data_IF_081419780161
#
_entry.id   IF_081419780161
#
_cell.length_a   1.000
_cell.length_b   1.000
_cell.length_c   1.000
_cell.angle_alpha   90.00
_cell.angle_beta   90.00
_cell.angle_gamma   90.00
#
_symmetry.space_group_name_H-M   'P 1'
#
loop_
_entity.id
_entity.type
_entity.pdbx_description
1 polymer ?
#
# COMPACT_ATOMS: atom_id res chain seq x y z
N UNK A 1 -0.10 -27.58 -40.24
CA UNK A 1 0.35 -27.30 -39.15
C UNK A 1 0.19 -25.84 -38.95
N UNK A 2 -0.73 -25.31 -37.75
CA UNK A 2 -0.85 -23.90 -37.62
C UNK A 2 0.35 -22.74 -37.48
N UNK A 3 -0.26 -22.00 -38.19
CA UNK A 3 0.32 -20.49 -38.63
C UNK A 3 -0.38 -19.39 -37.03
N UNK A 4 -0.55 -20.03 -36.04
CA UNK A 4 -0.73 -19.38 -34.70
C UNK A 4 0.13 -19.66 -33.93
N UNK A 5 0.42 -18.61 -32.60
CA UNK A 5 0.71 -19.09 -31.81
C UNK A 5 -0.42 -18.59 -30.52
N UNK A 6 -0.03 -19.85 -29.55
CA UNK A 6 -1.27 -19.94 -28.39
C UNK A 6 -0.63 -19.14 -27.10
N UNK A 7 -1.26 -18.15 -26.68
CA UNK A 7 -0.54 -17.74 -25.13
C UNK A 7 -1.99 -17.83 -24.09
N UNK A 8 -1.13 -18.76 -23.17
CA UNK A 8 -2.21 -18.87 -22.28
C UNK A 8 -1.81 -18.21 -20.74
N UNK A 9 -2.81 -17.40 -20.03
CA UNK A 9 -1.71 -16.38 -19.14
C UNK A 9 -3.43 -16.33 -17.31
N UNK A 10 -2.92 -17.02 -16.47
CA UNK A 10 -3.40 -17.09 -15.49
C UNK A 10 -2.20 -17.15 -13.78
N UNK A 11 -3.03 -16.77 -12.80
CA UNK A 11 -2.08 -17.15 -11.82
C UNK A 11 -1.27 -18.11 -11.37
N UNK A 12 -0.13 -18.02 -10.96
CA UNK A 12 0.20 -19.41 -10.79
C UNK A 12 -0.45 -20.50 -10.23
N UNK A 13 -1.23 -20.15 -9.33
CA UNK A 13 -1.35 -21.21 -8.80
C UNK A 13 -2.49 -22.25 -9.69
N UNK A 14 -3.66 -21.45 -10.16
CA UNK A 14 -5.06 -21.74 -11.00
C UNK A 14 -3.81 -22.19 -12.37
N UNK A 15 -2.86 -21.72 -13.10
CA UNK A 15 -2.55 -22.31 -14.07
C UNK A 15 -1.37 -23.77 -13.59
N UNK A 16 -0.82 -23.94 -12.33
CA UNK A 16 -0.28 -25.41 -12.32
C UNK A 16 -1.61 -26.34 -12.05
N UNK A 17 -2.22 -25.81 -11.53
CA UNK A 17 -4.36 -27.00 -10.89
C UNK A 17 -4.32 -27.21 -12.46
N UNK A 18 -4.43 -26.36 -13.73
CA UNK A 18 -4.60 -26.64 -15.05
C UNK A 18 -3.54 -27.40 -15.63
N UNK A 19 -2.46 -27.35 -15.11
CA UNK A 19 -1.62 -28.25 -15.49
C UNK A 19 -1.85 -30.08 -14.98
N UNK A 20 -2.20 -29.67 -13.93
CA UNK A 20 -2.14 -31.08 -13.31
C UNK A 20 -3.30 -31.92 -13.28
N UNK A 21 -4.72 -31.27 -13.45
CA UNK A 21 -5.79 -31.39 -14.16
C UNK A 21 -5.40 -32.28 -15.67
N UNK A 22 -4.64 -31.79 -16.53
CA UNK A 22 -4.36 -31.90 -17.60
C UNK A 22 -3.05 -32.41 -17.81
N UNK A 23 -2.78 -32.93 -17.68
CA UNK A 23 -0.75 -33.63 -17.88
C UNK A 23 -0.46 -33.04 -19.58
N UNK A 24 -1.42 -33.56 -20.45
CA UNK A 24 -0.97 -33.67 -21.58
C UNK A 24 -1.33 -31.71 -22.36
N UNK A 25 -1.62 -31.36 -21.68
CA UNK A 25 -1.80 -29.70 -21.93
C UNK A 25 -0.57 -29.20 -21.31
N UNK A 26 0.11 -29.67 -20.54
CA UNK A 26 1.13 -28.94 -20.06
C UNK A 26 2.46 -29.24 -21.22
N UNK A 27 2.22 -30.89 -21.76
CA UNK A 27 3.10 -30.65 -22.82
C UNK A 27 3.14 -30.40 -23.94
N UNK A 28 2.34 -29.75 -24.36
CA UNK A 28 1.95 -28.51 -25.67
C UNK A 28 2.89 -27.26 -25.96
N UNK A 29 3.04 -26.76 -24.37
CA UNK A 29 3.56 -25.33 -23.99
C UNK A 29 5.32 -25.70 -23.81
N UNK A 30 6.11 -25.24 -24.68
CA UNK A 30 6.72 -25.13 -24.87
C UNK A 30 8.15 -24.07 -23.85
N UNK A 31 7.16 -22.81 -23.75
CA UNK A 31 7.71 -22.01 -22.90
C UNK A 31 6.93 -21.38 -21.78
N UNK A 32 7.41 -21.39 -20.43
CA UNK A 32 6.89 -20.77 -19.11
C UNK A 32 7.46 -19.77 -19.14
N UNK A 33 6.35 -18.32 -18.89
CA UNK A 33 6.91 -17.34 -18.04
C UNK A 33 6.75 -16.99 -16.83
N UNK A 34 7.31 -16.93 -16.03
CA UNK A 34 6.47 -16.15 -14.84
C UNK A 34 7.08 -14.69 -14.62
N UNK A 35 5.97 -13.94 -14.27
CA UNK A 35 5.85 -12.80 -13.96
C UNK A 35 5.78 -12.31 -12.57
N UNK A 36 6.72 -12.09 -11.88
CA UNK A 36 6.89 -11.68 -10.52
C UNK A 36 5.79 -10.38 -10.17
N UNK A 37 5.53 -10.24 -8.90
CA UNK A 37 5.09 -8.77 -8.30
C UNK A 37 6.04 -7.51 -8.57
N UNK A 38 5.54 -6.65 -8.97
CA UNK A 38 6.52 -5.30 -8.94
C UNK A 38 7.00 -4.76 -7.71
N UNK A 39 8.21 -4.49 -7.59
CA UNK A 39 8.81 -4.00 -6.16
C UNK A 39 8.11 -2.40 -5.98
N UNK A 40 8.43 -2.45 -4.69
CA UNK A 40 7.28 -0.72 -4.09
C UNK A 40 8.19 0.52 -4.73
N UNK A 41 9.45 0.29 -5.58
CA UNK A 41 10.03 1.30 -6.24
C UNK A 41 9.41 0.83 -8.14
N UNK A 42 9.55 -0.08 -7.93
CA UNK A 42 8.82 -0.46 -9.38
C UNK A 42 7.13 0.22 -9.83
N UNK A 43 6.42 -0.22 -8.28
CA UNK A 43 5.44 0.33 -8.01
C UNK A 43 5.26 1.91 -7.63
N UNK A 44 5.98 2.37 -7.34
CA UNK A 44 5.95 3.75 -7.16
C UNK A 44 6.51 4.44 -9.12
N UNK A 45 7.34 3.65 -9.66
CA UNK A 45 7.61 4.21 -10.84
C UNK A 45 6.17 4.25 -11.94
N UNK A 46 5.41 3.14 -11.69
CA UNK A 46 4.57 2.67 -12.43
C UNK A 46 3.21 4.50 -12.10
N UNK A 47 3.13 4.64 -10.68
CA UNK A 47 1.82 5.55 -10.44
C UNK A 47 2.42 7.08 -10.49
N UNK A 48 3.63 6.99 -10.93
CA UNK A 48 4.65 8.62 -11.83
C UNK A 48 4.47 8.74 -13.60
N UNK A 49 4.45 7.04 -13.69
CA UNK A 49 3.71 7.15 -15.21
C UNK A 49 2.20 8.40 -15.24
N UNK A 50 1.07 7.58 -14.47
CA UNK A 50 0.29 8.02 -14.62
C UNK A 50 0.06 9.51 -14.60
N UNK A 51 0.50 10.22 -13.61
CA UNK A 51 1.12 11.40 -13.11
C UNK A 51 1.33 12.05 -14.81
N UNK A 52 2.89 11.66 -14.89
CA UNK A 52 3.44 12.37 -16.02
C UNK A 52 2.28 12.04 -17.45
N UNK A 53 1.93 11.14 -17.43
CA UNK A 53 0.58 11.42 -18.74
C UNK A 53 -0.41 12.31 -18.71
N UNK A 54 -0.63 13.10 -17.13
CA UNK A 54 -1.91 14.00 -16.89
C UNK A 54 -1.39 14.83 -16.26
N UNK A 55 0.41 14.93 -16.78
CA UNK A 55 0.79 16.67 -16.44
C UNK A 55 0.75 16.94 -14.75
N UNK A 56 0.31 15.87 -14.15
CA UNK A 56 0.50 16.17 -12.51
C UNK A 56 2.09 16.43 -11.58
N UNK A 57 2.18 16.98 -10.62
CA UNK A 57 3.74 17.14 -10.30
C UNK A 57 3.39 17.01 -9.22
N UNK A 58 4.58 16.23 -8.13
CA UNK A 58 4.14 15.87 -6.92
C UNK A 58 5.00 16.90 -5.70
N UNK A 59 4.50 17.31 -5.29
CA UNK A 59 6.06 17.72 -4.00
C UNK A 59 6.59 16.84 -3.39
N UNK A 60 7.87 17.42 -3.07
CA UNK A 60 8.73 16.13 -2.32
C UNK A 60 7.99 15.64 -1.10
N UNK A 61 7.20 16.27 -0.32
CA UNK A 61 6.84 15.32 0.64
C UNK A 61 5.44 14.31 0.14
N UNK A 62 4.84 15.32 -1.09
CA UNK A 62 3.70 13.92 -1.34
C UNK A 62 4.81 12.79 -1.93
N UNK A 63 6.08 12.97 -2.80
CA UNK A 63 6.35 11.77 -3.15
C UNK A 63 7.05 11.02 -1.94
N UNK A 64 7.35 11.01 -0.65
CA UNK A 64 8.10 10.87 0.26
C UNK A 64 6.27 10.06 0.93
N UNK A 65 5.40 10.38 1.28
CA UNK A 65 4.21 9.77 1.60
C UNK A 65 3.45 9.14 0.52
N UNK A 66 3.81 9.38 -0.55
CA UNK A 66 3.19 7.89 -1.16
C UNK A 66 3.82 6.99 -1.67
N UNK A 67 5.46 6.92 -1.19
CA UNK A 67 6.14 5.96 -1.40
C UNK A 67 5.92 5.09 0.21
N UNK A 68 5.67 5.75 1.41
CA UNK A 68 5.40 5.31 2.40
C UNK A 68 3.98 4.55 2.21
N UNK A 69 2.53 5.14 1.42
CA UNK A 69 1.89 4.16 1.16
C UNK A 69 1.97 2.84 0.36
N UNK A 70 2.53 2.98 -0.53
CA UNK A 70 2.52 2.07 -1.70
C UNK A 70 3.90 0.78 -0.97
N UNK A 71 4.81 1.16 -0.13
CA UNK A 71 5.32 0.74 1.40
C UNK A 71 4.36 -0.49 1.93
N UNK A 72 3.75 -0.05 2.26
CA UNK A 72 2.61 -0.40 3.62
C UNK A 72 1.44 -1.35 2.62
N UNK A 73 1.15 -0.70 1.12
CA UNK A 73 -0.08 -1.59 0.77
C UNK A 73 1.33 -3.46 0.09
N UNK A 74 1.77 -3.32 -0.12
CA UNK A 74 2.97 -4.00 -0.38
C UNK A 74 3.11 -4.84 0.57
N UNK A 75 4.06 -4.54 1.88
CA UNK A 75 3.75 -5.32 3.13
C UNK A 75 2.86 -6.17 3.36
N UNK A 76 1.36 -5.98 3.00
CA UNK A 76 0.48 -6.00 3.98
C UNK A 76 -0.48 -7.01 2.42
N UNK A 77 0.35 -7.01 1.17
CA UNK A 77 -0.57 -7.61 -0.08
C UNK A 77 -0.66 -9.21 0.01
N UNK A 78 -1.91 -9.19 -0.30
CA UNK A 78 -2.36 -10.71 -0.36
C UNK A 78 -1.66 -11.34 -1.80
N UNK A 79 -2.43 -12.36 -2.07
CA UNK A 79 -2.21 -13.36 -3.59
C UNK A 79 -2.56 -12.60 -4.33
N UNK A 80 -3.64 -12.38 -4.38
CA UNK A 80 -4.39 -11.11 -5.54
C UNK A 80 -4.12 -10.11 -5.55
N UNK A 81 -2.83 -9.39 -5.34
CA UNK A 81 -2.22 -7.89 -5.00
C UNK A 81 -2.32 -7.41 -6.72
N UNK A 82 -3.41 -6.60 -6.99
CA UNK A 82 -2.96 -6.12 -8.32
C UNK A 82 -2.24 -5.54 -8.70
N UNK A 83 -0.86 -5.13 -8.56
CA UNK A 83 -0.24 -4.38 -8.94
C UNK A 83 -0.14 -3.10 -9.39
N UNK A 84 -0.01 -2.83 -10.98
CA UNK A 84 -0.45 -1.92 -11.90
C UNK A 84 -1.81 -1.02 -11.32
N UNK A 85 -2.67 -1.76 -10.99
CA UNK A 85 -4.01 -1.47 -11.29
C UNK A 85 -4.46 -0.89 -9.78
N UNK A 86 -3.73 -1.26 -8.99
CA UNK A 86 -3.52 -0.53 -7.01
C UNK A 86 -3.00 0.46 -7.40
N UNK A 87 -2.28 0.69 -8.51
CA UNK A 87 -0.98 2.30 -8.26
C UNK A 87 -2.28 2.91 -9.07
N UNK A 88 -2.58 2.98 -10.39
CA UNK A 88 -3.89 3.04 -10.99
C UNK A 88 -5.06 3.71 -9.91
N UNK A 89 -5.33 3.28 -8.90
CA UNK A 89 -6.80 3.50 -8.09
C UNK A 89 -6.04 4.11 -7.37
N UNK A 90 -4.86 4.35 -6.32
CA UNK A 90 -3.81 4.99 -5.69
C UNK A 90 -4.18 6.47 -6.25
N UNK A 91 -3.14 6.19 -7.56
CA UNK A 91 -3.70 7.86 -7.90
C UNK A 91 -4.92 8.18 -8.25
N UNK A 92 -5.92 7.82 -8.76
CA UNK A 92 -7.53 8.16 -9.22
C UNK A 92 -7.98 8.95 -7.75
N UNK A 93 -7.24 7.67 -6.77
CA UNK A 93 -8.10 8.42 -5.31
C UNK A 93 -7.05 9.50 -4.64
N UNK A 94 -5.95 10.08 -5.40
CA UNK A 94 -5.05 10.87 -4.84
C UNK A 94 -5.69 12.30 -5.97
N UNK A 95 -5.74 12.21 -7.13
CA UNK A 95 -6.40 13.35 -7.57
C UNK A 95 -7.61 13.59 -7.50
N UNK A 96 -8.88 12.58 -6.90
CA UNK A 96 -9.91 12.83 -6.21
C UNK A 96 -9.85 13.79 -5.26
N UNK A 97 -8.94 13.63 -4.15
CA UNK A 97 -8.43 14.18 -3.04
C UNK A 97 -7.88 15.91 -3.11
N UNK A 98 -6.93 15.68 -3.71
CA UNK A 98 -6.64 17.18 -4.76
C UNK A 98 -8.03 17.81 -4.98
N UNK A 99 -8.57 17.24 -6.20
CA UNK A 99 -9.50 18.24 -6.31
C UNK A 99 -10.30 18.38 -5.18
N UNK A 100 -11.01 17.50 -4.35
CA UNK A 100 -12.15 17.94 -2.87
C UNK A 100 -10.88 19.22 -2.22
N UNK A 101 -10.21 19.27 -2.23
CA UNK A 101 -8.63 20.17 -1.78
C UNK A 101 -9.16 21.16 -2.12
N UNK A 102 -8.68 21.35 -3.72
CA UNK A 102 -9.05 22.70 -4.42
C UNK A 102 -10.29 23.47 -4.40
N UNK A 103 -11.52 22.49 -4.45
CA UNK A 103 -12.60 22.93 -4.79
C UNK A 103 -12.95 24.05 -2.87
N UNK A 104 -12.28 23.72 -1.79
CA UNK A 104 -12.20 24.95 -0.86
C UNK A 104 -12.09 26.21 -0.76
N UNK A 105 -11.43 26.58 -2.04
CA UNK A 105 -10.20 27.29 -2.71
C UNK A 105 -11.08 28.58 -3.49
N UNK A 106 -11.06 28.94 -4.11
CA UNK A 106 -11.53 29.93 -4.71
C UNK A 106 -10.31 29.45 -6.35
N UNK A 107 -11.55 28.81 -6.99
CA UNK A 107 -10.72 27.87 -8.29
C UNK A 107 -10.53 29.01 -9.08
N UNK A 108 -11.18 30.33 -9.21
CA UNK A 108 -10.65 31.05 -10.28
C UNK A 108 -9.53 31.78 -9.44
N UNK A 109 -8.76 32.11 -8.94
CA UNK A 109 -7.41 32.56 -8.32
C UNK A 109 -6.20 31.26 -8.21
N UNK A 110 -6.46 30.21 -8.30
CA UNK A 110 -5.59 29.38 -8.56
C UNK A 110 -4.50 29.41 -10.01
N UNK A 111 -3.73 29.06 -9.97
CA UNK A 111 -2.43 28.98 -11.42
C UNK A 111 -2.68 27.80 -11.64
N UNK A 112 -2.19 27.44 -12.87
CA UNK A 112 -2.38 26.26 -13.69
C UNK A 112 -1.22 24.88 -13.11
N UNK A 113 -0.04 26.02 -12.77
CA UNK A 113 0.67 25.07 -11.75
C UNK A 113 0.29 24.60 -10.53
N UNK A 114 -0.89 25.39 -9.77
CA UNK A 114 -1.27 24.82 -8.49
C UNK A 114 -2.42 23.68 -8.86
N UNK A 115 -2.86 24.15 -9.95
CA UNK A 115 -3.94 22.86 -10.35
C UNK A 115 -3.57 21.42 -10.78
N UNK A 116 -2.20 21.54 -11.07
CA UNK A 116 -1.26 20.38 -11.33
C UNK A 116 -0.34 19.55 -10.30
N UNK A 117 -0.58 20.28 -8.93
CA UNK A 117 0.46 20.23 -7.95
C UNK A 117 -0.50 19.23 -6.82
N UNK A 118 -0.12 17.85 -6.84
CA UNK A 118 -0.29 16.76 -5.65
C UNK A 118 0.76 17.28 -4.47
N UNK A 119 -0.24 17.62 -3.27
CA UNK A 119 0.67 17.79 -2.16
C UNK A 119 0.39 16.73 -1.04
N UNK A 120 1.15 16.34 0.17
CA UNK A 120 1.04 15.38 1.23
C UNK A 120 -0.28 15.10 1.73
N UNK A 121 -1.15 16.62 1.25
CA UNK A 121 -2.56 16.71 1.96
C UNK A 121 -3.38 15.81 1.20
N UNK A 122 -2.83 15.37 -0.11
CA UNK A 122 -4.06 14.46 -1.05
C UNK A 122 -3.76 13.06 -0.92
N UNK A 123 -2.38 12.89 -0.47
CA UNK A 123 -2.09 11.15 -0.23
C UNK A 123 -3.01 10.52 0.67
N UNK A 124 -3.74 9.54 0.69
CA UNK A 124 -4.67 8.74 1.69
C UNK A 124 -3.53 7.85 2.34
N UNK A 125 -3.16 8.86 3.28
CA UNK A 125 -2.27 8.00 3.95
C UNK A 125 -2.57 8.65 5.43
N UNK A 126 -3.62 7.52 6.43
CA UNK A 126 -3.93 7.91 7.52
C UNK A 126 -2.99 7.67 8.76
N UNK A 127 -2.23 8.27 8.91
CA UNK A 127 -1.23 8.23 9.95
C UNK A 127 -1.63 7.67 10.83
N UNK A 128 -1.42 6.46 11.49
CA UNK A 128 -1.70 6.08 12.78
C UNK A 128 -1.74 6.83 14.17
N UNK A 129 -2.87 7.62 14.56
CA UNK A 129 -3.18 8.62 15.49
C UNK A 129 -2.57 8.01 16.90
N UNK A 130 -1.89 8.60 17.83
CA UNK A 130 -1.49 7.69 19.00
C UNK A 130 -3.13 7.46 19.61
N UNK A 131 -2.87 6.18 19.84
CA UNK A 131 -3.74 5.41 20.37
C UNK A 131 -4.04 6.02 22.08
N UNK A 132 -5.00 6.67 22.76
CA UNK A 132 -4.91 6.68 23.81
C UNK A 132 -5.52 5.57 24.46
N UNK A 133 -4.22 4.65 25.25
CA UNK A 133 -4.46 3.39 26.33
C UNK A 133 -5.32 3.48 27.48
N UNK A 134 -5.51 4.96 27.58
CA UNK A 134 -5.58 5.41 29.15
C UNK A 134 -7.05 4.31 29.57
N UNK A 135 -8.15 4.23 28.93
CA UNK A 135 -9.14 3.27 29.69
C UNK A 135 -8.92 1.94 29.55
N UNK A 136 -8.21 1.39 28.70
CA UNK A 136 -7.91 0.41 28.60
C UNK A 136 -7.20 -0.33 29.67
N UNK A 137 -6.00 0.62 30.05
CA UNK A 137 -5.01 0.53 31.24
C UNK A 137 -5.71 0.31 32.24
N UNK A 138 -6.60 1.82 32.86
CA UNK A 138 -7.33 1.65 33.76
C UNK A 138 -8.27 0.19 34.03
N UNK A 139 -8.79 -0.34 32.80
CA UNK A 139 -9.24 -1.55 33.16
C UNK A 139 -8.34 -2.50 33.75
N UNK A 140 -7.28 -3.06 33.12
CA UNK A 140 -6.28 -3.73 33.22
C UNK A 140 -5.59 -3.32 34.38
N UNK A 141 -5.43 -2.54 35.47
CA UNK A 141 -5.10 -2.18 36.40
C UNK A 141 -6.13 -2.20 37.41
N UNK A 142 -7.49 -2.55 37.40
CA UNK A 142 -8.52 -3.02 38.10
C UNK A 142 -8.67 -4.69 38.56
N UNK A 143 -8.15 -4.87 37.32
CA UNK A 143 -8.00 -6.65 37.95
C UNK A 143 -7.18 -6.98 38.62
N UNK A 144 -7.51 -8.30 39.71
CA UNK A 144 -6.60 -8.34 40.80
C UNK A 144 -5.31 -9.22 40.54
N UNK A 145 -4.61 -8.59 41.32
CA UNK A 145 -2.91 -9.31 40.71
C UNK A 145 -2.36 -9.16 39.35
N UNK A 146 -1.25 -9.87 38.37
CA UNK A 146 -0.48 -9.65 37.58
C UNK A 146 -0.25 -9.02 37.27
N UNK A 147 1.01 -8.05 38.39
CA UNK A 147 1.62 -7.19 38.06
C UNK A 147 2.53 -6.78 37.41
N UNK A 148 3.77 -8.25 36.21
CA UNK A 148 4.15 -8.29 35.57
C UNK A 148 3.39 -7.76 34.56
N UNK A 149 2.46 -8.33 34.39
CA UNK A 149 1.31 -8.53 33.15
C UNK A 149 1.06 -6.60 32.48
N UNK A 150 0.22 -6.79 33.44
CA UNK A 150 0.47 -4.81 33.84
C UNK A 150 1.11 -4.24 33.61
N UNK A 151 2.77 -4.15 34.24
CA UNK A 151 4.11 -3.67 33.67
C UNK A 151 4.21 -3.75 32.19
N UNK A 152 4.13 -4.93 32.22
CA UNK A 152 4.71 -5.51 30.30
C UNK A 152 3.85 -4.64 29.43
N UNK A 153 2.89 -4.96 29.81
CA UNK A 153 1.29 -4.31 28.92
C UNK A 153 1.83 -2.22 29.17
N UNK A 154 1.78 -1.52 30.08
CA UNK A 154 1.76 -0.83 30.02
C UNK A 154 2.87 -0.12 29.34
N UNK A 155 4.51 -0.68 29.05
CA UNK A 155 6.00 -0.50 28.48
C UNK A 155 5.57 -0.68 27.14
N UNK A 156 5.11 -1.94 26.35
CA UNK A 156 4.56 -2.03 25.49
C UNK A 156 3.74 -0.78 24.26
N UNK A 157 2.43 -0.09 25.42
CA UNK A 157 1.90 0.82 24.85
C UNK A 157 2.95 2.08 24.99
N UNK A 158 3.53 2.06 25.42
CA UNK A 158 4.27 4.03 26.06
C UNK A 158 5.55 3.22 24.88
N UNK A 159 5.93 1.98 24.50
CA UNK A 159 6.98 2.18 22.92
C UNK A 159 6.27 1.75 21.75
N UNK A 160 4.72 1.60 22.03
CA UNK A 160 3.84 1.68 20.47
C UNK A 160 3.94 3.45 20.60
N UNK A 161 3.51 4.39 21.06
CA UNK A 161 3.13 5.47 20.89
C UNK A 161 4.67 6.05 20.57
N UNK A 162 5.70 5.46 21.53
CA UNK A 162 6.63 6.34 20.91
C UNK A 162 7.53 6.25 19.41
N UNK A 163 7.15 5.00 18.79
CA UNK A 163 7.39 4.85 17.46
C UNK A 163 6.19 5.04 16.63
N UNK A 164 5.36 5.58 17.25
CA UNK A 164 4.39 6.03 16.08
C UNK A 164 4.81 7.99 15.81
N UNK A 165 5.54 7.79 17.16
CA UNK A 165 5.88 9.80 16.67
C UNK A 165 7.08 9.81 16.23
N UNK A 166 7.99 8.64 16.74
CA UNK A 166 9.36 8.55 15.49
C UNK A 166 8.83 8.41 14.19
N UNK A 167 8.07 7.89 13.55
CA UNK A 167 7.25 7.58 12.16
C UNK A 167 8.09 5.96 12.18
N UNK A 168 8.58 5.65 12.83
CA UNK A 168 9.49 4.06 12.56
C UNK A 168 8.26 3.10 13.12
N UNK A 169 7.48 3.04 12.05
CA UNK A 169 6.38 1.48 12.15
C UNK A 169 6.76 0.17 11.52
N UNK A 170 7.73 0.38 10.99
CA UNK A 170 8.29 -1.34 10.09
C UNK A 170 8.84 -2.43 11.44
N UNK A 171 9.07 -1.78 12.41
CA UNK A 171 9.59 -3.12 13.11
C UNK A 171 9.12 -4.26 13.83
N UNK A 172 8.11 -4.21 13.92
CA UNK A 172 6.95 -4.21 15.03
C UNK A 172 5.76 -5.49 14.87
N UNK A 173 5.74 -5.38 13.63
CA UNK A 173 4.53 -6.75 12.83
C UNK A 173 5.15 -7.39 12.17
N UNK A 174 6.67 -7.45 11.84
CA UNK A 174 7.36 -8.15 10.89
C UNK A 174 8.16 -9.70 11.75
N UNK A 175 7.92 -9.48 13.20
CA UNK A 175 8.70 -10.66 13.79
C UNK A 175 7.81 -11.69 14.79
N UNK A 176 6.16 -12.19 14.52
CA UNK A 176 5.74 -13.21 15.20
C UNK A 176 5.93 -14.40 14.35
N UNK A 177 6.25 -15.55 14.48
CA UNK A 177 6.48 -17.08 14.40
C UNK A 177 5.71 -17.29 13.02
#
# INVERSE_FOLDING_TARGET
RGEFVCIVAGYRMEMDNLFRINPGFRSRFNYFLNIDDYTPDELYRIMLTFATDKHYVFTPKAEDKAKMVINEQYEHRDKNFANGRAMRQLFDNICKRQAERLEKNDLKMLSNEELMTISDDDIPYDRPQMVDYTDCLVELNQLVGLQSVKQEVANLASFINLQIQRGERDTFLGKHY
#
